data_IF_578473792688
#
_entry.id   IF_578473792688
#
_cell.length_a   1.000
_cell.length_b   1.000
_cell.length_c   1.000
_cell.angle_alpha   90.00
_cell.angle_beta   90.00
_cell.angle_gamma   90.00
#
_symmetry.space_group_name_H-M   'P 1'
#
loop_
_entity.id
_entity.type
_entity.pdbx_description
1 polymer ?
#
# COMPACT_ATOMS: atom_id res chain seq x y z
N UNK A 1 -4.24 -11.43 -20.68
CA UNK A 1 -3.41 -10.68 -19.81
C UNK A 1 -2.80 -9.27 -20.83
N UNK A 2 -2.41 -9.56 -21.94
CA UNK A 2 -2.28 -8.46 -23.03
C UNK A 2 -3.23 -7.67 -23.40
N UNK A 3 -4.30 -7.65 -23.30
CA UNK A 3 -5.35 -7.33 -24.02
C UNK A 3 -6.62 -6.51 -22.84
N UNK A 4 -6.80 -7.58 -21.50
CA UNK A 4 -7.93 -7.37 -21.02
C UNK A 4 -7.65 -6.75 -19.14
N UNK A 5 -6.08 -5.70 -19.42
CA UNK A 5 -5.62 -4.93 -18.64
C UNK A 5 -4.91 -5.66 -17.09
N UNK A 6 -5.17 -6.68 -16.97
CA UNK A 6 -4.57 -7.75 -16.23
C UNK A 6 -2.86 -7.40 -15.67
N UNK A 7 -2.47 -6.34 -17.06
CA UNK A 7 -0.75 -6.56 -16.90
C UNK A 7 -0.79 -5.01 -15.49
N UNK A 8 -1.84 -4.55 -15.87
CA UNK A 8 -2.25 -3.46 -14.38
C UNK A 8 -1.51 -3.62 -13.39
N UNK A 9 -1.48 -4.69 -12.96
CA UNK A 9 -1.07 -5.28 -11.33
C UNK A 9 0.14 -4.98 -11.58
N UNK A 10 1.26 -5.64 -12.55
CA UNK A 10 2.79 -5.24 -12.45
C UNK A 10 2.89 -3.89 -12.02
N UNK A 11 2.08 -2.67 -12.92
CA UNK A 11 2.56 -1.12 -12.37
C UNK A 11 2.57 -1.31 -10.57
N UNK A 12 1.44 -2.19 -10.24
CA UNK A 12 1.51 -1.86 -8.32
C UNK A 12 2.51 -2.38 -7.92
N UNK A 13 2.82 -3.38 -8.34
CA UNK A 13 4.33 -4.16 -7.78
C UNK A 13 5.56 -3.90 -8.00
N UNK A 14 5.76 -2.80 -9.30
CA UNK A 14 6.65 -2.06 -9.70
C UNK A 14 7.06 -0.61 -8.98
N UNK A 15 6.22 0.12 -8.77
CA UNK A 15 5.89 1.31 -8.43
C UNK A 15 6.42 1.99 -7.34
N UNK A 16 7.70 2.45 -7.48
CA UNK A 16 8.69 3.06 -5.95
C UNK A 16 7.76 3.68 -5.59
N UNK A 17 7.27 3.76 -4.39
CA UNK A 17 5.94 4.59 -3.80
C UNK A 17 6.83 6.01 -3.35
N UNK A 18 6.50 7.13 -3.85
CA UNK A 18 7.14 8.51 -3.40
C UNK A 18 6.64 9.09 -2.08
N UNK A 19 7.40 9.58 -0.65
CA UNK A 19 7.04 9.41 0.43
C UNK A 19 6.57 10.98 0.64
N UNK A 20 5.15 11.28 0.96
CA UNK A 20 4.86 12.59 1.33
C UNK A 20 5.06 13.29 2.02
N UNK A 21 5.49 14.26 1.80
CA UNK A 21 6.53 15.65 2.33
C UNK A 21 5.79 16.06 3.82
N UNK A 22 6.78 14.98 5.12
CA UNK A 22 6.58 15.43 6.27
C UNK A 22 6.07 16.60 6.66
N UNK A 23 4.77 16.46 7.23
CA UNK A 23 4.11 17.95 7.97
C UNK A 23 5.39 18.45 8.92
N UNK A 24 5.45 19.74 8.50
CA UNK A 24 6.33 20.16 9.44
C UNK A 24 5.65 20.75 11.11
N UNK A 25 6.47 19.46 11.71
CA UNK A 25 6.11 19.78 13.04
C UNK A 25 6.52 21.41 13.92
N UNK A 26 5.82 21.88 14.28
CA UNK A 26 6.59 23.46 14.98
C UNK A 26 7.53 23.14 16.21
N UNK A 27 8.44 22.98 16.51
CA UNK A 27 9.25 22.72 17.91
C UNK A 27 9.08 24.37 18.08
N UNK A 28 7.70 24.67 18.43
CA UNK A 28 7.38 26.00 19.42
C UNK A 28 7.74 25.59 20.69
N UNK A 29 8.56 25.36 22.00
CA UNK A 29 8.59 25.52 23.11
C UNK A 29 7.14 26.11 23.91
N UNK A 30 6.57 25.13 24.59
CA UNK A 30 5.07 25.58 25.62
C UNK A 30 5.63 26.81 26.17
N UNK A 31 4.76 27.73 25.45
CA UNK A 31 4.80 29.33 26.63
C UNK A 31 3.51 29.36 27.62
N UNK A 32 3.90 29.39 28.93
CA UNK A 32 2.48 29.69 29.55
C UNK A 32 1.47 30.38 29.25
N UNK A 33 0.87 30.21 28.92
CA UNK A 33 -0.82 31.37 28.93
C UNK A 33 -0.78 32.04 30.38
N UNK A 34 -0.67 33.61 30.40
CA UNK A 34 -0.94 34.52 31.29
C UNK A 34 -2.51 33.76 32.15
N UNK A 35 -2.38 34.02 33.70
CA UNK A 35 -3.47 33.38 34.04
C UNK A 35 -4.29 35.01 34.19
N UNK A 36 -5.49 34.88 33.42
CA UNK A 36 -6.48 35.78 33.49
C UNK A 36 -7.57 35.66 34.56
N UNK A 37 -7.37 35.50 35.41
CA UNK A 37 -8.37 36.49 36.64
C UNK A 37 -9.27 37.28 36.46
N UNK A 38 -10.24 37.16 36.25
CA UNK A 38 -11.22 37.89 36.39
C UNK A 38 -13.17 36.70 36.72
N UNK A 39 -13.49 37.15 37.83
CA UNK A 39 -14.96 36.89 38.35
C UNK A 39 -15.67 38.16 37.72
N UNK A 40 -16.96 37.87 36.94
CA UNK A 40 -18.24 38.64 38.02
C UNK A 40 -19.39 37.84 37.30
N UNK A 41 -20.25 37.23 37.82
CA UNK A 41 -22.28 37.48 37.86
C UNK A 41 -22.64 37.49 36.55
N UNK A 42 -23.58 36.76 36.68
CA UNK A 42 -24.75 36.60 35.66
C UNK A 42 -25.60 38.01 35.66
N UNK A 43 -26.16 38.31 34.65
CA UNK A 43 -27.71 38.89 34.80
C UNK A 43 -28.55 38.65 33.32
N UNK A 44 -30.05 38.34 33.18
CA UNK A 44 -30.74 37.82 32.07
C UNK A 44 -31.62 39.00 31.49
N UNK A 45 -31.18 38.83 30.40
CA UNK A 45 -32.64 38.90 29.13
C UNK A 45 -33.21 38.22 29.14
N UNK A 46 -34.66 38.22 28.61
CA UNK A 46 -35.73 37.64 27.95
C UNK A 46 -37.11 38.10 26.86
N UNK A 47 -36.76 37.71 25.77
CA UNK A 47 -37.93 37.62 24.66
C UNK A 47 -37.42 36.66 24.12
N UNK A 48 -38.37 35.73 23.75
CA UNK A 48 -39.84 35.56 23.65
C UNK A 48 -40.06 35.57 21.87
N UNK A 49 -40.35 34.68 21.08
CA UNK A 49 -42.00 34.32 20.29
C UNK A 49 -42.09 32.62 20.55
N UNK A 50 -42.93 32.37 20.12
CA UNK A 50 -44.05 30.86 20.81
C UNK A 50 -44.50 29.99 19.61
N UNK A 51 -44.87 28.45 18.98
CA UNK A 51 -45.73 28.29 18.90
C UNK A 51 -45.87 26.60 19.39
N UNK A 52 -47.04 26.16 19.74
CA UNK A 52 -47.37 25.43 20.78
C UNK A 52 -47.38 23.91 19.83
N UNK A 53 -47.34 22.84 20.60
CA UNK A 53 -48.18 21.54 20.84
C UNK A 53 -48.10 20.58 21.32
N UNK A 54 -49.08 20.66 23.12
CA UNK A 54 -49.42 19.28 23.61
C UNK A 54 -50.16 18.43 23.36
N UNK A 55 -49.50 17.03 23.23
CA UNK A 55 -50.76 16.32 23.64
C UNK A 55 -50.17 15.46 25.10
N UNK A 56 -51.41 14.75 25.84
CA UNK A 56 -51.20 14.26 27.33
C UNK A 56 -52.64 13.75 27.79
N UNK A 57 -52.11 12.41 27.74
CA UNK A 57 -52.64 11.39 28.97
C UNK A 57 -51.61 10.32 29.12
N UNK A 58 -51.01 9.53 30.33
CA UNK A 58 -51.58 9.90 31.60
C UNK A 58 -53.10 8.78 31.05
N UNK A 59 -52.94 7.15 31.79
CA UNK A 59 -52.08 6.63 32.96
C UNK A 59 -52.45 5.21 33.08
N UNK A 60 -52.51 4.00 33.66
CA UNK A 60 -51.88 4.34 35.28
C UNK A 60 -51.66 2.51 34.94
N UNK A 61 -50.38 1.71 35.50
CA UNK A 61 -49.83 1.62 36.55
C UNK A 61 -50.05 0.33 37.36
N UNK A 62 -49.00 -1.21 37.33
CA UNK A 62 -48.41 -1.56 38.44
C UNK A 62 -46.71 -1.84 37.96
N UNK A 63 -46.08 -2.27 38.94
CA UNK A 63 -45.55 -1.83 40.37
C UNK A 63 -44.98 -3.19 40.90
N UNK A 64 -43.98 -3.51 41.73
CA UNK A 64 -43.38 -4.59 42.31
C UNK A 64 -41.75 -4.83 41.63
N UNK A 65 -41.05 -5.13 42.06
CA UNK A 65 -40.15 -4.47 43.28
C UNK A 65 -38.65 -5.15 43.09
N UNK A 66 -37.86 -4.01 43.52
CA UNK A 66 -36.43 -4.03 43.31
C UNK A 66 -35.26 -3.12 43.49
N UNK A 67 -35.27 -2.37 44.79
CA UNK A 67 -34.32 -1.23 45.01
C UNK A 67 -32.68 -1.79 45.23
N UNK A 68 -31.75 -0.51 44.52
CA UNK A 68 -30.08 -0.62 45.01
C UNK A 68 -29.92 -0.33 46.13
N UNK A 69 -28.73 -0.83 46.61
CA UNK A 69 -27.99 -0.99 48.00
C UNK A 69 -27.12 0.45 47.22
N UNK A 70 -26.84 1.63 48.55
CA UNK A 70 -25.97 2.36 48.52
C UNK A 70 -25.46 2.24 50.19
N UNK A 71 -24.07 2.25 50.15
CA UNK A 71 -23.57 1.52 51.54
C UNK A 71 -23.01 2.87 51.70
N UNK A 72 -22.26 3.09 53.30
CA UNK A 72 -22.13 4.44 53.81
C UNK A 72 -19.89 4.92 53.77
N UNK A 73 -19.71 5.50 53.82
CA UNK A 73 -18.61 6.12 54.42
C UNK A 73 -18.63 5.76 55.67
N UNK A 74 -17.51 5.24 55.90
CA UNK A 74 -17.06 4.90 57.45
C UNK A 74 -15.82 5.78 57.95
N UNK A 75 -15.64 6.22 59.19
CA UNK A 75 -14.57 6.72 59.75
C UNK A 75 -14.04 6.18 61.03
N UNK A 76 -13.17 5.60 61.65
CA UNK A 76 -12.10 5.48 62.47
C UNK A 76 -11.20 6.43 63.25
N UNK A 77 -10.93 6.28 64.33
CA UNK A 77 -9.85 7.56 64.52
C UNK A 77 -9.07 6.78 66.17
N UNK A 78 -7.77 7.32 65.99
CA UNK A 78 -6.50 6.58 67.04
C UNK A 78 -5.85 5.70 66.28
N UNK A 79 -4.39 5.52 66.78
CA UNK A 79 -3.98 6.20 68.15
C UNK A 79 -2.40 6.12 67.71
N UNK A 80 -1.89 7.37 68.30
CA UNK A 80 -0.58 7.98 68.48
C UNK A 80 0.67 6.49 67.80
N UNK A 81 1.85 7.02 67.30
CA UNK A 81 3.18 7.60 67.73
C UNK A 81 3.85 8.13 66.94
N UNK A 82 5.05 8.89 68.06
CA UNK A 82 5.81 9.91 67.03
C UNK A 82 7.03 9.60 66.72
N UNK A 83 7.34 9.19 65.53
CA UNK A 83 8.56 9.20 64.75
C UNK A 83 9.00 10.14 63.89
N UNK A 84 10.59 10.60 64.29
CA UNK A 84 11.10 11.97 63.93
C UNK A 84 11.33 11.83 62.08
N UNK A 85 11.32 13.04 61.86
CA UNK A 85 11.38 13.77 60.14
C UNK A 85 12.33 12.56 59.56
N UNK A 86 11.71 12.10 58.72
CA UNK A 86 12.74 11.70 57.10
C UNK A 86 12.22 12.22 56.01
N UNK A 87 12.23 13.16 55.16
CA UNK A 87 11.47 14.26 54.03
C UNK A 87 11.82 13.13 52.57
N UNK A 88 11.14 12.15 52.34
CA UNK A 88 11.18 11.83 50.88
C UNK A 88 10.65 12.40 50.29
N UNK A 89 11.64 12.31 49.13
CA UNK A 89 11.47 13.30 48.04
C UNK A 89 10.43 12.37 46.69
N UNK A 90 9.00 12.59 47.19
CA UNK A 90 8.24 12.23 46.55
C UNK A 90 8.54 12.38 45.02
N UNK A 91 9.32 11.48 44.29
CA UNK A 91 10.31 11.20 43.04
C UNK A 91 9.10 11.78 42.34
N UNK A 92 8.87 12.64 41.82
CA UNK A 92 7.58 13.11 40.40
C UNK A 92 8.07 11.81 39.59
N UNK A 93 6.40 11.71 39.17
CA UNK A 93 5.92 10.29 38.78
C UNK A 93 6.55 10.52 37.16
N UNK A 94 6.69 9.48 36.28
CA UNK A 94 8.02 9.35 35.04
C UNK A 94 7.02 8.86 34.27
N UNK A 95 6.39 10.18 33.46
CA UNK A 95 5.60 10.79 32.36
C UNK A 95 5.81 9.41 31.30
N UNK A 96 4.97 9.33 30.43
CA UNK A 96 5.63 8.15 29.10
C UNK A 96 6.09 9.51 27.90
N UNK A 97 5.49 10.69 28.28
CA UNK A 97 5.61 11.70 27.08
C UNK A 97 6.86 12.66 27.91
N UNK A 98 7.70 12.77 28.90
CA UNK A 98 8.77 13.06 29.14
C UNK A 98 10.03 12.02 29.28
N UNK A 99 9.78 10.54 28.20
CA UNK A 99 10.94 10.01 27.52
C UNK A 99 11.58 10.49 26.79
N UNK A 100 13.08 10.39 26.27
CA UNK A 100 13.80 10.88 24.87
C UNK A 100 12.42 10.42 23.46
N UNK A 101 12.90 10.71 22.61
CA UNK A 101 12.05 10.82 21.33
C UNK A 101 12.40 9.47 20.65
N UNK A 102 13.81 9.15 20.48
CA UNK A 102 14.87 8.07 20.27
C UNK A 102 14.22 6.67 21.47
N UNK A 103 13.17 7.09 22.29
CA UNK A 103 12.95 5.63 23.17
C UNK A 103 11.91 5.74 22.53
N UNK A 104 10.83 7.20 22.17
CA UNK A 104 9.27 6.83 21.49
C UNK A 104 9.67 5.83 20.47
N UNK A 105 10.62 5.83 19.38
CA UNK A 105 10.85 5.65 18.21
C UNK A 105 10.94 3.93 18.59
N UNK A 106 12.07 4.02 19.44
CA UNK A 106 11.99 2.14 19.93
C UNK A 106 10.36 1.43 20.37
N UNK A 107 9.69 2.50 20.92
CA UNK A 107 8.36 1.42 21.12
C UNK A 107 7.52 1.43 20.04
N UNK A 108 7.56 2.62 19.21
CA UNK A 108 6.49 2.44 18.02
C UNK A 108 7.54 1.21 17.03
N UNK A 109 8.27 1.23 16.95
CA UNK A 109 9.08 -0.08 16.52
C UNK A 109 9.17 -1.42 16.81
N UNK A 110 8.77 -1.57 18.47
CA UNK A 110 7.48 -2.65 18.39
C UNK A 110 6.35 -3.19 18.37
N UNK A 111 5.65 -2.26 18.23
CA UNK A 111 4.25 -2.40 17.67
C UNK A 111 4.35 -3.39 16.62
N UNK A 112 3.24 -4.51 16.93
CA UNK A 112 3.33 -5.47 15.74
C UNK A 112 1.88 -5.11 14.88
N UNK A 113 1.15 -4.23 15.56
CA UNK A 113 0.07 -3.94 14.66
C UNK A 113 -0.13 -2.74 14.18
N UNK A 114 -0.36 -2.41 13.07
CA UNK A 114 -0.45 -1.24 12.59
C UNK A 114 -1.96 -0.02 13.15
N UNK A 115 -2.73 -0.78 13.49
CA UNK A 115 -3.73 -0.23 14.40
C UNK A 115 -3.68 -0.28 15.78
N UNK A 116 -2.59 -0.68 16.52
CA UNK A 116 -1.68 -0.40 17.66
C UNK A 116 -1.12 0.62 17.42
N UNK A 117 -0.39 0.97 16.46
CA UNK A 117 0.45 2.34 16.11
C UNK A 117 -0.30 3.13 16.16
N UNK A 118 -1.11 3.31 15.48
CA UNK A 118 -2.62 4.25 15.28
C UNK A 118 -3.12 4.18 16.68
N UNK A 119 -3.42 3.54 17.83
CA UNK A 119 -4.07 4.04 18.99
C UNK A 119 -3.52 4.85 19.90
N UNK A 120 -1.73 4.32 19.84
CA UNK A 120 -0.69 4.89 20.23
C UNK A 120 -0.76 6.15 19.68
N UNK A 121 -0.42 6.49 18.57
CA UNK A 121 -0.78 7.82 17.78
C UNK A 121 -1.98 9.09 18.29
N UNK A 122 -3.05 8.48 18.68
CA UNK A 122 -3.85 9.39 18.86
C UNK A 122 -4.36 9.57 20.28
N UNK A 123 -2.99 9.65 21.24
CA UNK A 123 -3.23 9.79 22.71
C UNK A 123 -2.64 11.15 22.73
N UNK A 124 -1.78 11.65 21.92
CA UNK A 124 -1.46 12.92 21.82
C UNK A 124 -0.73 13.67 20.71
N UNK A 125 -0.63 14.56 19.94
CA UNK A 125 -0.40 15.48 18.86
C UNK A 125 0.91 15.07 18.48
N UNK A 126 1.80 14.71 19.08
CA UNK A 126 2.93 14.39 19.28
C UNK A 126 3.19 12.83 19.17
N UNK A 127 2.75 12.60 19.72
CA UNK A 127 2.61 10.90 18.93
C UNK A 127 1.80 10.75 17.97
N UNK A 128 0.81 11.75 17.59
CA UNK A 128 0.54 11.14 16.14
C UNK A 128 1.29 11.94 15.35
N UNK A 129 2.19 12.77 15.53
CA UNK A 129 2.97 13.29 14.20
C UNK A 129 4.62 12.17 14.16
N UNK A 130 4.15 11.17 15.16
CA UNK A 130 5.56 10.10 15.31
C UNK A 130 4.86 9.24 14.46
N UNK A 131 3.75 8.48 14.75
CA UNK A 131 3.31 7.00 14.41
C UNK A 131 2.97 7.42 12.73
N UNK A 132 2.74 8.98 12.33
CA UNK A 132 2.41 8.83 10.66
C UNK A 132 3.55 8.28 9.63
N UNK A 133 4.60 8.88 10.34
CA UNK A 133 5.87 7.74 9.82
C UNK A 133 5.79 6.26 9.87
N UNK A 134 5.41 5.80 10.28
CA UNK A 134 5.26 3.94 10.73
C UNK A 134 3.81 3.79 9.94
N UNK A 135 2.63 5.15 9.93
CA UNK A 135 1.53 4.30 9.31
C UNK A 135 1.73 4.49 7.65
N UNK A 136 2.93 5.44 7.14
CA UNK A 136 3.25 5.91 5.96
C UNK A 136 4.18 4.41 5.26
N UNK A 137 4.77 4.22 6.16
CA UNK A 137 6.13 2.89 5.96
C UNK A 137 5.09 1.52 5.94
N UNK A 138 4.00 1.34 6.68
CA UNK A 138 3.16 0.28 6.63
C UNK A 138 2.84 0.56 4.98
N UNK A 139 1.89 1.12 4.96
CA UNK A 139 0.80 1.03 3.23
C UNK A 139 1.75 1.04 2.20
N UNK A 140 2.98 1.80 2.16
CA UNK A 140 4.20 1.75 1.46
C UNK A 140 4.78 0.65 0.92
N UNK A 141 4.84 -0.23 2.22
CA UNK A 141 5.20 -1.45 2.16
C UNK A 141 4.29 -2.33 1.17
N UNK A 142 3.03 -1.93 0.63
CA UNK A 142 2.62 -2.80 -0.41
C UNK A 142 2.89 -2.46 -1.69
N UNK A 143 3.26 -1.50 -2.13
CA UNK A 143 4.04 -0.70 -3.58
C UNK A 143 5.09 -1.63 -3.73
N UNK A 144 5.47 -1.71 -5.10
CA UNK A 144 6.95 -1.51 -5.35
C UNK A 144 7.46 -3.17 -4.63
N UNK A 145 6.64 -3.84 -4.25
CA UNK A 145 7.05 -5.12 -3.96
C UNK A 145 8.43 -6.15 -4.85
N UNK A 146 7.86 -5.66 -6.14
CA UNK A 146 8.66 -6.57 -6.66
C UNK A 146 10.05 -5.71 -7.48
N UNK A 147 10.25 -4.53 -7.32
CA UNK A 147 11.24 -3.68 -7.93
C UNK A 147 12.29 -3.90 -7.61
N UNK A 148 13.18 -3.84 -8.66
CA UNK A 148 14.52 -4.96 -8.12
C UNK A 148 14.62 -6.38 -8.27
N UNK A 149 13.22 -7.04 -8.36
CA UNK A 149 13.25 -8.49 -8.24
C UNK A 149 13.70 -9.42 -10.14
N UNK A 150 13.68 -10.71 -10.41
CA UNK A 150 13.67 -10.83 -11.90
C UNK A 150 12.36 -11.51 -11.97
N UNK A 151 11.85 -10.44 -13.19
CA UNK A 151 10.27 -11.36 -13.69
C UNK A 151 10.64 -11.89 -15.05
N UNK A 152 9.94 -13.18 -14.85
CA UNK A 152 9.68 -14.17 -16.03
C UNK A 152 8.08 -14.10 -16.45
N UNK A 153 7.20 -14.04 -17.55
CA UNK A 153 5.88 -14.44 -17.47
C UNK A 153 6.01 -16.23 -18.63
N UNK A 154 5.88 -16.66 -17.30
CA UNK A 154 5.79 -17.88 -18.20
C UNK A 154 4.73 -18.47 -18.50
N UNK A 155 5.27 -19.46 -19.73
CA UNK A 155 3.98 -20.45 -20.55
C UNK A 155 4.14 -21.64 -20.62
N UNK A 156 2.88 -22.78 -19.85
CA UNK A 156 2.79 -24.07 -19.79
C UNK A 156 3.75 -24.92 -20.29
N UNK A 157 4.17 -24.74 -21.86
CA UNK A 157 4.58 -25.50 -22.52
C UNK A 157 6.35 -25.29 -22.26
N UNK A 158 6.78 -25.09 -21.01
CA UNK A 158 8.31 -24.78 -21.02
C UNK A 158 8.87 -26.14 -20.46
N UNK A 159 10.01 -26.39 -21.35
CA UNK A 159 10.63 -27.60 -20.97
C UNK A 159 11.48 -27.71 -19.95
N UNK A 160 11.61 -28.93 -19.00
CA UNK A 160 12.48 -28.50 -18.30
C UNK A 160 14.22 -28.47 -18.39
N UNK A 161 14.81 -27.57 -17.83
CA UNK A 161 16.03 -26.57 -18.12
C UNK A 161 16.34 -25.27 -19.14
N UNK A 162 14.55 -24.90 -19.76
CA UNK A 162 14.42 -23.89 -20.88
C UNK A 162 14.52 -22.99 -19.63
N UNK A 163 15.33 -21.93 -19.25
CA UNK A 163 15.39 -20.83 -18.38
C UNK A 163 15.89 -20.00 -19.50
N UNK A 164 15.31 -18.85 -19.04
CA UNK A 164 15.64 -17.53 -19.59
C UNK A 164 17.29 -17.34 -19.23
N UNK A 165 18.12 -15.93 -19.74
CA UNK A 165 19.40 -16.03 -20.00
C UNK A 165 19.27 -14.82 -18.73
N UNK A 166 20.34 -15.14 -17.12
CA UNK A 166 20.77 -14.93 -16.20
C UNK A 166 19.62 -14.86 -15.15
N UNK A 167 18.10 -15.32 -15.37
CA UNK A 167 17.36 -15.59 -14.27
C UNK A 167 17.91 -16.25 -13.36
N UNK A 168 18.29 -17.38 -13.39
CA UNK A 168 19.77 -18.39 -12.38
C UNK A 168 21.12 -18.40 -12.70
N UNK A 169 21.59 -18.48 -11.61
CA UNK A 169 23.20 -19.34 -11.86
C UNK A 169 23.33 -20.63 -12.11
N UNK A 170 24.68 -20.85 -12.41
CA UNK A 170 25.11 -21.98 -13.04
C UNK A 170 24.61 -23.21 -12.10
N UNK A 171 24.66 -23.39 -10.59
CA UNK A 171 24.65 -24.12 -9.63
C UNK A 171 22.86 -24.03 -9.80
N UNK A 172 21.96 -23.48 -9.39
CA UNK A 172 20.88 -23.63 -9.43
C UNK A 172 20.12 -24.11 -10.63
N UNK A 173 20.09 -23.98 -11.82
CA UNK A 173 20.50 -24.81 -13.07
C UNK A 173 20.49 -26.19 -13.05
N UNK A 174 21.65 -26.52 -12.27
CA UNK A 174 21.59 -27.98 -12.10
C UNK A 174 20.75 -28.15 -11.10
N UNK A 175 20.62 -28.16 -10.03
CA UNK A 175 19.76 -28.18 -8.92
C UNK A 175 18.26 -28.61 -9.25
N UNK A 176 18.15 -27.57 -10.23
CA UNK A 176 16.57 -27.58 -10.64
C UNK A 176 16.66 -28.78 -12.16
N UNK A 177 17.60 -29.06 -12.85
CA UNK A 177 17.68 -30.04 -13.52
C UNK A 177 17.83 -30.75 -12.60
N UNK A 178 17.70 -31.12 -12.18
CA UNK A 178 17.74 -32.78 -11.12
C UNK A 178 16.53 -32.60 -10.02
N UNK A 179 15.74 -32.15 -10.46
CA UNK A 179 14.59 -31.50 -9.45
C UNK A 179 13.60 -32.31 -10.22
N UNK A 180 12.27 -33.20 -9.53
CA UNK A 180 10.81 -34.01 -9.82
C UNK A 180 10.05 -33.34 -8.89
N UNK A 181 8.98 -32.89 -9.34
CA UNK A 181 7.99 -32.66 -8.60
C UNK A 181 6.46 -33.91 -9.18
N UNK A 182 5.37 -34.10 -7.76
CA UNK A 182 4.23 -34.90 -7.93
C UNK A 182 3.40 -33.51 -8.67
N UNK A 183 2.61 -34.03 -9.53
CA UNK A 183 1.40 -33.16 -9.68
C UNK A 183 0.30 -33.59 -9.49
N UNK A 184 -0.59 -33.02 -8.50
CA UNK A 184 -1.90 -33.63 -8.00
C UNK A 184 -3.47 -33.02 -8.83
N UNK A 185 -4.22 -33.91 -8.84
CA UNK A 185 -5.58 -33.68 -9.82
C UNK A 185 -6.12 -32.00 -9.71
N UNK A 186 -5.53 -31.71 -8.07
CA UNK A 186 -6.27 -30.33 -7.90
C UNK A 186 -5.15 -30.05 -6.60
N UNK A 187 -4.82 -28.69 -7.00
CA UNK A 187 -4.63 -27.77 -6.20
C UNK A 187 -5.17 -27.81 -4.25
N UNK A 188 -6.26 -28.00 -4.75
CA UNK A 188 -7.05 -27.73 -2.92
C UNK A 188 -7.09 -29.13 -2.14
N UNK A 189 -6.58 -30.30 -3.48
CA UNK A 189 -6.61 -32.03 -2.51
C UNK A 189 -5.53 -32.77 -3.14
N UNK A 190 -4.36 -32.41 -2.12
CA UNK A 190 -2.98 -32.31 -3.18
C UNK A 190 -2.39 -33.70 -2.58
N UNK A 191 -3.05 -33.92 -1.54
CA UNK A 191 -2.76 -36.30 -1.48
C UNK A 191 -3.26 -36.72 -2.70
N UNK A 192 -4.22 -36.39 -4.04
CA UNK A 192 -4.62 -37.35 -5.09
C UNK A 192 -3.69 -36.56 -6.18
N UNK A 193 -1.86 -37.86 -6.20
CA UNK A 193 -1.19 -37.39 -7.35
C UNK A 193 -1.97 -38.20 -8.72
N UNK A 194 -1.87 -36.91 -9.67
CA UNK A 194 -1.86 -37.24 -10.96
C UNK A 194 -0.84 -37.85 -11.96
N UNK A 195 0.14 -36.91 -11.69
CA UNK A 195 1.42 -37.06 -12.34
C UNK A 195 2.53 -37.59 -11.69
N UNK A 196 2.79 -38.17 -10.77
CA UNK A 196 4.31 -38.52 -9.85
C UNK A 196 5.43 -38.72 -10.57
N UNK A 197 6.39 -37.74 -10.12
CA UNK A 197 7.82 -37.26 -10.68
C UNK A 197 8.28 -37.18 -11.52
N UNK A 198 7.88 -35.93 -12.34
CA UNK A 198 7.73 -35.29 -13.28
C UNK A 198 9.18 -34.24 -13.37
N UNK A 199 9.24 -34.15 -13.92
CA UNK A 199 10.49 -33.28 -14.21
C UNK A 199 10.36 -31.28 -13.93
N UNK A 200 11.22 -31.18 -13.36
CA UNK A 200 10.77 -29.64 -12.91
C UNK A 200 10.73 -29.00 -13.88
N UNK A 201 9.87 -28.33 -14.10
CA UNK A 201 10.13 -27.00 -15.45
C UNK A 201 9.43 -25.48 -14.60
N UNK A 202 10.13 -24.57 -15.49
CA UNK A 202 10.21 -23.20 -14.59
C UNK A 202 9.10 -22.89 -14.69
N UNK A 203 7.50 -23.92 -15.29
CA UNK A 203 5.74 -23.51 -15.06
C UNK A 203 5.63 -23.70 -13.85
N UNK A 204 6.43 -24.68 -13.17
CA UNK A 204 5.97 -25.14 -11.99
C UNK A 204 5.82 -23.79 -10.60
N UNK A 205 6.75 -22.93 -10.99
CA UNK A 205 7.02 -21.80 -10.12
C UNK A 205 5.14 -21.23 -9.90
N UNK A 206 4.12 -21.48 -10.70
CA UNK A 206 2.98 -20.71 -10.57
C UNK A 206 2.50 -21.42 -10.10
N UNK A 207 2.15 -22.70 -9.46
CA UNK A 207 1.65 -23.36 -8.19
C UNK A 207 1.67 -23.14 -7.16
N UNK A 208 0.66 -22.81 -5.73
CA UNK A 208 0.81 -22.35 -5.27
C UNK A 208 1.88 -23.23 -3.65
N UNK A 209 1.60 -24.58 -4.66
CA UNK A 209 2.60 -25.66 -3.59
C UNK A 209 4.13 -25.32 -3.35
N UNK A 210 4.34 -25.08 -4.88
CA UNK A 210 6.04 -24.36 -5.27
C UNK A 210 6.42 -22.83 -4.84
N UNK A 211 5.15 -22.35 -4.71
CA UNK A 211 5.62 -21.14 -4.85
C UNK A 211 4.58 -19.65 -3.88
N UNK A 212 5.26 -18.82 -3.11
CA UNK A 212 4.22 -17.90 -2.69
C UNK A 212 3.42 -17.07 -3.91
N UNK A 213 2.37 -16.91 -4.12
CA UNK A 213 1.80 -16.29 -4.80
C UNK A 213 1.32 -14.54 -3.99
N UNK A 214 1.86 -13.98 -4.65
CA UNK A 214 1.66 -12.27 -3.92
C UNK A 214 0.32 -11.86 -4.28
N UNK A 215 -0.05 -11.54 -3.28
CA UNK A 215 -1.72 -11.19 -3.24
C UNK A 215 -1.48 -9.31 -2.74
N UNK A 216 -1.96 -9.05 -4.31
CA UNK A 216 -2.33 -7.29 -4.04
C UNK A 216 -3.55 -7.00 -3.30
N UNK A 217 -2.80 -5.80 -2.31
CA UNK A 217 -3.70 -5.27 -1.45
C UNK A 217 -4.33 -4.12 -1.85
N UNK A 218 -5.22 -3.57 -1.81
CA UNK A 218 -5.99 -2.02 -2.14
C UNK A 218 -6.06 -1.18 -0.96
N UNK A 219 -5.04 -0.24 -1.13
CA UNK A 219 -4.61 0.48 -0.07
C UNK A 219 -6.15 1.37 0.77
N UNK A 220 -7.09 1.38 -0.23
CA UNK A 220 -8.24 2.13 0.02
C UNK A 220 -9.18 1.06 1.02
N UNK A 221 -9.57 -0.33 0.74
CA UNK A 221 -10.27 -1.57 1.40
C UNK A 221 -9.37 -1.34 2.76
N UNK A 222 -7.70 -1.37 2.34
CA UNK A 222 -7.13 -1.73 3.94
C UNK A 222 -7.21 -0.27 4.54
N UNK A 223 -6.97 0.13 4.23
CA UNK A 223 -7.35 2.14 5.50
C UNK A 223 -8.98 1.76 5.72
N UNK A 224 -9.84 1.49 5.11
CA UNK A 224 -11.02 1.02 5.49
C UNK A 224 -11.29 0.01 6.37
N UNK A 225 -10.48 -1.06 6.35
CA UNK A 225 -10.47 -1.97 7.73
C UNK A 225 -9.48 -1.56 8.64
N UNK A 226 -8.45 -1.07 8.72
CA UNK A 226 -7.89 -0.16 9.62
C UNK A 226 -8.55 0.48 10.73
N UNK A 227 -8.84 1.64 10.27
CA UNK A 227 -9.95 2.84 10.51
C UNK A 227 -11.31 2.28 11.18
N UNK A 228 -11.78 1.10 11.12
CA UNK A 228 -13.00 0.26 11.22
C UNK A 228 -12.56 -0.39 12.69
N UNK A 229 -11.77 -1.33 12.25
CA UNK A 229 -10.43 -1.63 13.63
C UNK A 229 -10.34 -1.01 14.96
N UNK A 230 -9.42 0.35 14.21
CA UNK A 230 -9.33 1.35 15.41
C UNK A 230 -11.02 1.50 15.94
N UNK A 231 -11.84 2.19 15.08
CA UNK A 231 -13.32 2.39 16.03
C UNK A 231 -14.02 1.69 17.04
N UNK A 232 -13.52 0.64 16.60
CA UNK A 232 -14.36 -0.38 17.66
C UNK A 232 -13.32 -0.59 19.19
N UNK A 233 -11.91 -0.47 18.58
CA UNK A 233 -11.02 -0.20 19.70
C UNK A 233 -11.53 1.20 20.81
N UNK A 234 -12.93 0.95 21.08
CA UNK A 234 -13.57 2.73 22.05
C UNK A 234 -12.99 3.76 21.47
N UNK A 235 -11.97 3.90 20.42
CA UNK A 235 -11.55 5.38 20.03
C UNK A 235 -12.86 6.23 19.53
N UNK A 236 -13.75 5.72 18.41
CA UNK A 236 -15.53 6.37 18.61
C UNK A 236 -16.12 7.38 19.94
N UNK A 237 -15.44 7.19 20.74
CA UNK A 237 -16.05 8.32 21.63
C UNK A 237 -14.75 9.52 21.92
N UNK A 238 -13.83 9.22 21.16
CA UNK A 238 -12.89 10.43 21.29
C UNK A 238 -13.30 11.27 19.80
N UNK A 239 -13.58 12.97 20.76
CA UNK A 239 -13.91 13.91 18.99
C UNK A 239 -13.05 14.11 18.36
N UNK A 240 -11.56 13.58 18.38
CA UNK A 240 -10.27 13.68 17.78
C UNK A 240 -10.68 12.27 16.15
N UNK A 241 -11.33 11.98 17.03
CA UNK A 241 -11.14 9.92 16.13
C UNK A 241 -11.92 10.80 14.66
N UNK A 242 -13.08 11.34 15.27
CA UNK A 242 -14.59 11.32 14.33
C UNK A 242 -13.96 11.75 13.28
N UNK A 243 -13.53 12.71 12.80
CA UNK A 243 -13.01 13.90 11.83
C UNK A 243 -11.94 13.82 11.45
N UNK A 244 -10.60 14.78 12.00
CA UNK A 244 -9.12 14.15 11.54
C UNK A 244 -8.40 13.13 11.68
N UNK A 245 -8.33 11.78 12.33
CA UNK A 245 -8.10 10.69 11.97
C UNK A 245 -8.72 9.88 10.96
N UNK A 246 -9.91 10.27 10.66
CA UNK A 246 -10.28 9.27 9.32
C UNK A 246 -9.51 10.25 7.84
N UNK A 247 -9.53 11.23 7.90
CA UNK A 247 -8.95 11.73 6.61
C UNK A 247 -7.24 11.58 6.29
N UNK A 248 -6.52 11.12 7.67
CA UNK A 248 -5.25 11.03 7.73
C UNK A 248 -4.89 9.16 7.95
N UNK A 249 -6.12 8.21 7.77
CA UNK A 249 -6.30 6.89 7.88
C UNK A 249 -6.62 6.56 6.47
N UNK A 250 -6.98 7.17 5.58
CA UNK A 250 -7.85 6.91 4.83
C UNK A 250 -7.01 7.00 3.28
N UNK A 251 -5.78 6.54 2.97
CA UNK A 251 -4.79 6.78 2.29
C UNK A 251 -5.48 6.14 0.57
N UNK A 252 -4.80 6.82 0.05
CA UNK A 252 -5.27 6.55 -1.68
C UNK A 252 -3.71 6.19 -2.13
N UNK A 253 -4.18 5.35 -3.13
CA UNK A 253 -2.75 5.50 -4.30
C UNK A 253 -2.07 6.27 -4.69
N UNK A 254 -3.07 7.43 -5.16
CA UNK A 254 -2.06 9.02 -5.65
C UNK A 254 -1.42 9.48 -4.47
N UNK A 255 -1.56 9.32 -3.48
CA UNK A 255 -0.83 9.98 -1.93
C UNK A 255 0.66 9.47 -1.96
N UNK A 256 0.76 8.36 -2.87
CA UNK A 256 2.17 7.86 -3.29
C UNK A 256 2.74 7.66 -4.61
N UNK A 257 1.40 7.73 -5.43
CA UNK A 257 2.31 7.68 -6.43
C UNK A 257 1.78 8.74 -7.42
N UNK A 258 2.35 9.95 -7.02
CA UNK A 258 1.51 11.64 -7.91
C UNK A 258 1.52 11.19 -9.16
N UNK A 259 0.60 11.63 -9.59
CA UNK A 259 -0.22 12.07 -11.03
C UNK A 259 0.30 12.70 -11.98
N UNK A 260 1.02 13.89 -11.32
CA UNK A 260 1.50 15.44 -11.56
C UNK A 260 3.02 15.24 -11.98
N UNK A 261 3.75 14.18 -11.45
CA UNK A 261 5.29 13.83 -11.64
C UNK A 261 4.73 13.05 -13.39
N UNK A 262 6.34 13.40 -13.99
CA UNK A 262 6.47 12.54 -14.89
C UNK A 262 7.27 10.95 -15.00
N UNK A 263 6.65 9.73 -14.98
CA UNK A 263 7.51 8.77 -14.48
C UNK A 263 7.93 7.93 -15.77
N UNK A 264 8.75 7.08 -15.61
CA UNK A 264 9.97 6.14 -16.33
C UNK A 264 9.58 4.57 -15.42
N UNK A 265 9.92 3.73 -16.83
CA UNK A 265 9.99 2.31 -16.22
C UNK A 265 11.03 2.36 -16.69
N UNK A 266 11.79 1.55 -15.91
CA UNK A 266 13.65 1.19 -15.62
C UNK A 266 13.81 -0.36 -15.91
N UNK A 267 14.70 -1.02 -16.98
CA UNK A 267 14.88 -1.90 -17.12
C UNK A 267 16.42 -1.98 -16.07
N UNK A 268 16.85 -2.18 -14.73
CA UNK A 268 17.72 -2.21 -14.26
C UNK A 268 19.06 -3.18 -14.35
N UNK A 269 18.73 -4.47 -14.91
CA UNK A 269 19.60 -5.06 -16.18
C UNK A 269 20.36 -4.73 -17.06
N UNK A 270 19.98 -4.02 -17.87
CA UNK A 270 20.25 -3.43 -19.20
C UNK A 270 20.87 -1.67 -18.99
N UNK A 271 20.39 -1.24 -17.96
CA UNK A 271 20.22 0.45 -17.97
C UNK A 271 19.30 0.69 -19.16
N UNK A 272 18.32 0.40 -19.31
CA UNK A 272 17.51 1.06 -20.22
C UNK A 272 16.20 1.80 -19.59
N UNK A 273 15.68 2.83 -20.35
CA UNK A 273 14.84 2.99 -19.51
C UNK A 273 13.50 3.72 -20.80
N UNK A 274 12.57 3.51 -20.19
CA UNK A 274 11.06 4.21 -21.42
C UNK A 274 9.96 5.35 -20.12
N UNK A 275 9.77 6.48 -21.06
CA UNK A 275 9.14 7.46 -20.36
C UNK A 275 7.57 7.07 -20.69
N UNK A 276 6.57 7.78 -19.51
CA UNK A 276 5.55 7.33 -19.63
C UNK A 276 4.95 7.74 -20.53
N UNK A 277 5.21 9.19 -21.44
CA UNK A 277 4.81 10.35 -22.40
C UNK A 277 5.16 9.83 -23.90
N UNK A 278 6.06 8.78 -23.75
CA UNK A 278 6.03 8.16 -25.13
C UNK A 278 5.06 6.95 -25.29
N UNK A 279 4.68 6.39 -24.21
CA UNK A 279 3.82 4.89 -24.26
C UNK A 279 2.68 5.44 -24.32
N UNK A 280 2.26 6.55 -23.32
CA UNK A 280 0.53 6.46 -23.51
C UNK A 280 0.12 7.58 -24.72
N UNK A 281 -1.03 6.68 -25.35
CA UNK A 281 -1.69 6.92 -26.15
C UNK A 281 -2.38 8.30 -26.46
N UNK A 282 -2.46 9.31 -25.55
CA UNK A 282 -2.49 10.45 -25.16
C UNK A 282 -2.00 10.97 -24.04
N UNK A 283 -2.28 12.15 -23.82
CA UNK A 283 -1.38 13.22 -23.03
C UNK A 283 -2.65 13.10 -21.61
N UNK A 284 -3.91 12.86 -22.24
CA UNK A 284 -4.80 12.54 -21.15
C UNK A 284 -5.72 11.38 -20.44
N UNK A 285 -4.44 10.52 -20.71
CA UNK A 285 -4.34 9.12 -20.08
C UNK A 285 -3.57 8.95 -19.15
N UNK A 286 -2.61 9.77 -18.73
CA UNK A 286 -1.37 9.73 -18.29
C UNK A 286 -2.10 10.08 -16.37
N UNK A 287 -2.15 9.34 -15.61
CA UNK A 287 -2.22 9.03 -14.06
C UNK A 287 -1.33 8.90 -13.24
N UNK A 288 0.15 9.30 -13.31
CA UNK A 288 1.32 8.87 -13.03
C UNK A 288 1.92 7.63 -13.50
N UNK A 289 1.82 6.58 -12.94
CA UNK A 289 2.45 5.65 -13.31
C UNK A 289 1.95 4.62 -13.87
N UNK A 290 0.11 4.74 -13.69
CA UNK A 290 -0.99 3.94 -14.49
C UNK A 290 -1.43 4.97 -15.31
N UNK A 291 -1.15 4.16 -16.64
CA UNK A 291 -2.17 5.10 -18.20
C UNK A 291 -3.40 4.34 -18.29
N UNK A 292 -4.27 4.88 -18.98
CA UNK A 292 -5.25 4.26 -19.53
C UNK A 292 -5.06 3.62 -20.61
N UNK A 293 -5.43 2.88 -21.28
CA UNK A 293 -5.50 1.65 -22.66
C UNK A 293 -4.09 0.88 -22.35
N UNK A 294 -3.28 1.40 -22.77
CA UNK A 294 -1.44 1.38 -22.83
C UNK A 294 -0.63 1.89 -22.21
N UNK A 295 0.04 1.04 -20.65
CA UNK A 295 0.90 2.13 -20.47
C UNK A 295 2.27 1.03 -19.83
N UNK A 296 3.05 1.08 -19.25
CA UNK A 296 4.07 0.19 -18.50
C UNK A 296 3.75 -1.49 -18.26
N UNK A 297 2.44 -1.53 -17.96
CA UNK A 297 2.29 -2.92 -17.71
C UNK A 297 2.40 -3.59 -18.68
N UNK A 298 1.40 -3.39 -19.32
CA UNK A 298 1.48 -3.98 -21.19
C UNK A 298 3.09 -3.94 -21.93
N UNK A 299 4.16 -3.35 -21.48
CA UNK A 299 5.25 -3.23 -21.94
C UNK A 299 5.59 -4.47 -21.21
N UNK A 300 6.00 -4.06 -20.36
CA UNK A 300 6.57 -5.50 -19.15
C UNK A 300 5.88 -6.77 -19.68
N UNK A 301 4.65 -6.98 -19.80
CA UNK A 301 4.32 -7.96 -19.99
C UNK A 301 4.50 -8.56 -21.22
N UNK A 302 5.18 -7.82 -22.63
CA UNK A 302 4.91 -8.57 -24.02
C UNK A 302 6.23 -8.37 -23.74
N UNK A 303 7.49 -7.95 -23.12
CA UNK A 303 8.72 -8.28 -23.39
C UNK A 303 9.11 -9.22 -22.39
N UNK A 304 8.62 -9.77 -21.15
CA UNK A 304 9.41 -10.39 -20.46
C UNK A 304 8.35 -12.29 -20.42
N UNK A 305 7.82 -11.90 -21.47
CA UNK A 305 7.06 -13.60 -21.95
C UNK A 305 8.26 -14.68 -22.24
N UNK A 306 8.09 -15.72 -21.76
CA UNK A 306 8.78 -17.22 -21.85
C UNK A 306 8.22 -18.59 -22.12
N UNK A 307 8.78 -19.16 -22.73
CA UNK A 307 7.99 -20.59 -23.51
C UNK A 307 8.75 -21.01 -24.48
N UNK A 308 8.65 -22.44 -24.44
CA UNK A 308 9.45 -23.29 -25.45
C UNK A 308 8.93 -23.72 -26.58
N UNK A 309 7.38 -23.36 -26.72
CA UNK A 309 6.53 -23.17 -27.82
C UNK A 309 6.64 -21.96 -28.50
N UNK A 310 6.21 -21.71 -29.41
CA UNK A 310 6.53 -20.61 -30.38
C UNK A 310 5.06 -20.13 -30.79
N UNK A 311 4.07 -20.83 -29.99
CA UNK A 311 2.59 -20.27 -30.22
C UNK A 311 2.28 -19.15 -29.16
N UNK A 312 1.86 -17.77 -29.62
CA UNK A 312 1.53 -17.36 -28.21
C UNK A 312 -0.35 -17.35 -28.01
N UNK A 313 -0.80 -17.87 -29.26
CA UNK A 313 -2.18 -18.13 -29.16
C UNK A 313 -2.65 -16.63 -30.15
N UNK A 314 -1.82 -16.48 -30.55
CA UNK A 314 -1.81 -14.45 -30.90
C UNK A 314 -1.53 -14.49 -32.47
N UNK A 315 -2.10 -13.38 -33.57
CA UNK A 315 -1.51 -13.01 -34.83
C UNK A 315 -0.17 -12.86 -34.40
N UNK A 316 0.60 -12.24 -34.07
CA UNK A 316 1.85 -11.50 -34.24
C UNK A 316 2.46 -12.50 -34.27
N UNK A 317 3.58 -12.34 -35.15
CA UNK A 317 5.02 -13.27 -35.34
C UNK A 317 6.03 -12.85 -34.36
N UNK A 318 6.26 -11.51 -34.19
CA UNK A 318 7.84 -10.90 -33.53
C UNK A 318 8.28 -12.09 -32.62
N UNK A 319 7.95 -12.98 -32.33
CA UNK A 319 8.80 -13.85 -31.55
C UNK A 319 8.18 -13.63 -30.04
N UNK A 320 7.47 -13.26 -29.67
CA UNK A 320 6.91 -12.80 -28.47
C UNK A 320 6.67 -13.92 -27.09
N UNK A 321 6.85 -15.28 -27.15
CA UNK A 321 7.15 -16.32 -26.66
C UNK A 321 8.88 -16.37 -26.19
N UNK A 322 9.80 -15.95 -26.57
CA UNK A 322 11.39 -16.02 -25.91
C UNK A 322 11.10 -13.94 -25.98
N UNK A 323 10.59 -13.09 -25.37
CA UNK A 323 10.41 -11.96 -25.06
C UNK A 323 12.11 -11.41 -24.23
N UNK A 324 12.97 -10.49 -24.95
CA UNK A 324 14.44 -10.24 -24.67
C UNK A 324 14.52 -9.58 -23.42
N UNK A 325 13.37 -9.42 -22.39
CA UNK A 325 14.04 -8.86 -21.21
C UNK A 325 13.08 -10.32 -20.10
N UNK A 326 13.13 -11.30 -20.69
CA UNK A 326 12.57 -12.35 -19.41
C UNK A 326 13.56 -12.59 -18.72
N UNK A 327 13.57 -12.51 -17.46
CA UNK A 327 13.93 -12.44 -16.09
C UNK A 327 15.48 -11.74 -15.87
N UNK A 328 14.57 -10.41 -16.45
CA UNK A 328 15.12 -9.18 -15.92
C UNK A 328 14.75 -8.58 -14.92
N UNK A 329 15.40 -7.43 -14.40
CA UNK A 329 15.11 -6.69 -12.91
C UNK A 329 14.80 -5.09 -13.38
N UNK A 330 13.38 -4.74 -12.96
CA UNK A 330 12.76 -3.51 -13.17
C UNK A 330 12.52 -2.89 -11.71
N UNK A 331 12.41 -1.67 -12.39
CA UNK A 331 11.48 -0.46 -11.32
C UNK A 331 10.12 0.51 -11.59
N UNK A 332 9.94 1.18 -11.44
CA UNK A 332 9.24 2.10 -12.29
C UNK A 332 9.26 3.38 -11.00
N UNK A 333 9.43 3.97 -11.46
CA UNK A 333 10.15 5.61 -10.66
C UNK A 333 9.96 7.09 -11.51
N UNK A 334 10.06 8.52 -10.74
CA UNK A 334 9.99 9.32 -11.23
C UNK A 334 11.32 10.06 -12.04
N UNK A 335 10.59 10.87 -13.26
CA UNK A 335 11.93 11.08 -14.04
C UNK A 335 12.91 12.18 -12.89
N UNK A 336 12.16 12.90 -12.36
CA UNK A 336 13.14 13.18 -10.95
C UNK A 336 13.77 13.05 -10.30
N UNK A 337 13.43 11.54 -9.50
CA UNK A 337 14.43 10.45 -9.22
C UNK A 337 15.81 10.28 -9.93
N UNK A 338 15.14 9.89 -11.21
CA UNK A 338 16.05 9.41 -11.85
C UNK A 338 17.48 10.24 -12.11
N UNK A 339 16.80 11.35 -12.64
CA UNK A 339 17.91 12.77 -12.74
C UNK A 339 19.07 13.40 -12.02
N UNK A 340 18.10 12.49 -10.41
CA UNK A 340 18.96 12.46 -9.40
C UNK A 340 20.03 11.79 -9.16
N UNK A 341 19.55 10.41 -9.00
CA UNK A 341 20.65 9.41 -9.27
C UNK A 341 21.57 8.76 -10.06
N UNK A 342 21.20 8.98 -11.54
CA UNK A 342 22.43 9.51 -12.50
C UNK A 342 23.38 10.58 -12.76
N UNK A 343 22.96 11.21 -11.84
CA UNK A 343 23.76 12.41 -12.13
C UNK A 343 25.05 12.92 -12.16
N UNK A 344 25.99 12.16 -12.95
CA UNK A 344 27.31 12.01 -13.01
C UNK A 344 27.58 10.79 -13.87
N UNK A 345 26.84 10.27 -13.83
CA UNK A 345 26.76 8.69 -14.38
C UNK A 345 27.22 9.10 -16.41
N UNK A 346 28.59 8.74 -16.60
CA UNK A 346 29.32 8.72 -17.95
C UNK A 346 29.77 7.52 -18.60
N UNK A 347 29.56 7.31 -19.93
CA UNK A 347 30.49 6.53 -20.46
C UNK A 347 29.74 5.04 -20.58
N UNK A 348 29.78 4.07 -20.34
CA UNK A 348 29.16 2.65 -20.14
C UNK A 348 28.54 2.35 -19.06
N UNK A 349 28.48 3.73 -18.38
CA UNK A 349 27.52 3.43 -16.98
C UNK A 349 26.03 4.01 -17.49
N UNK A 350 26.11 5.43 -18.65
CA UNK A 350 24.67 5.69 -19.21
C UNK A 350 23.74 5.27 -19.03
N UNK A 351 22.66 5.62 -18.92
CA UNK A 351 21.31 4.99 -19.42
C UNK A 351 20.91 5.57 -20.59
N UNK A 352 20.08 4.38 -20.95
CA UNK A 352 19.42 4.51 -22.60
C UNK A 352 18.23 4.78 -22.49
N UNK A 353 17.53 5.68 -22.98
CA UNK A 353 16.05 5.63 -23.54
C UNK A 353 15.53 4.68 -24.57
N UNK A 354 14.92 3.74 -24.24
CA UNK A 354 14.09 2.83 -25.30
C UNK A 354 12.83 2.82 -25.68
N UNK A 355 11.87 4.28 -25.67
CA UNK A 355 11.24 4.22 -25.74
C UNK A 355 10.24 4.15 -27.08
N UNK A 356 11.12 4.87 -27.83
CA UNK A 356 10.37 4.58 -29.49
C UNK A 356 10.39 3.21 -29.92
N UNK A 357 11.76 2.36 -29.36
CA UNK A 357 11.64 0.65 -29.73
C UNK A 357 10.89 -0.07 -29.49
N UNK A 358 10.46 -0.23 -27.69
CA UNK A 358 9.37 -0.60 -27.36
C UNK A 358 8.24 -0.42 -27.92
N UNK A 359 7.94 0.56 -27.72
CA UNK A 359 6.26 1.41 -28.44
C UNK A 359 6.05 1.05 -29.61
N UNK A 360 7.15 0.51 -30.96
CA UNK A 360 6.89 0.24 -31.84
C UNK A 360 6.73 -1.24 -31.72
N UNK A 361 7.70 -2.18 -30.73
CA UNK A 361 7.26 -3.73 -30.89
C UNK A 361 5.30 -3.56 -30.39
N UNK A 362 5.31 -3.28 -29.08
CA UNK A 362 4.00 -3.00 -28.71
C UNK A 362 2.81 -2.68 -30.11
N UNK A 363 3.28 -1.48 -30.47
CA UNK A 363 2.69 -1.08 -31.78
C UNK A 363 2.10 -2.31 -33.09
N UNK A 364 3.01 -3.17 -33.20
CA UNK A 364 3.56 -4.27 -33.89
C UNK A 364 2.46 -5.60 -33.03
N UNK A 365 2.22 -5.51 -32.07
CA UNK A 365 1.63 -6.47 -31.53
C UNK A 365 0.01 -6.59 -31.73
N UNK A 366 -0.38 -4.81 -31.45
CA UNK A 366 -1.57 -4.55 -31.05
C UNK A 366 -2.33 -4.26 -32.63
N UNK A 367 -1.28 -3.82 -33.49
CA UNK A 367 -1.99 -3.81 -34.95
C UNK A 367 -2.12 -5.43 -35.93
N UNK A 368 -1.09 -6.19 -35.15
CA UNK A 368 -1.42 -7.69 -35.63
C UNK A 368 -2.87 -8.34 -35.41
N UNK A 369 -3.40 -7.70 -34.36
CA UNK A 369 -4.92 -8.66 -33.86
C UNK A 369 -5.97 -7.65 -34.14
N UNK A 370 -6.19 -6.26 -33.82
CA UNK A 370 -6.70 -5.27 -34.48
C UNK A 370 -6.55 -4.42 -35.64
N UNK A 371 -5.68 -4.87 -36.58
CA UNK A 371 -5.14 -4.18 -37.87
C UNK A 371 -4.82 -2.17 -37.31
N UNK A 372 -4.68 -1.83 -37.87
CA UNK A 372 -4.07 -0.78 -38.62
C UNK A 372 -4.98 1.01 -37.64
N UNK A 373 -6.16 0.20 -37.42
CA UNK A 373 -7.05 1.45 -37.23
C UNK A 373 -7.07 1.29 -35.23
N UNK A 374 -6.32 -0.11 -34.76
CA UNK A 374 -6.20 -0.02 -33.53
C UNK A 374 -6.22 0.95 -32.44
N UNK A 375 -5.41 2.43 -32.51
CA UNK A 375 -5.00 3.32 -31.83
C UNK A 375 -6.63 3.96 -31.65
N UNK A 376 -7.36 3.93 -32.21
CA UNK A 376 -8.74 4.62 -32.45
C UNK A 376 -9.96 4.04 -32.38
N UNK A 377 -9.41 2.84 -32.46
CA UNK A 377 -10.50 1.86 -32.24
C UNK A 377 -10.61 1.49 -30.36
N UNK A 378 -9.42 1.33 -29.68
CA UNK A 378 -9.56 1.03 -28.44
C UNK A 378 -9.19 2.14 -27.96
N UNK A 379 -9.49 3.46 -27.89
CA UNK A 379 -9.58 4.79 -27.53
C UNK A 379 -11.11 5.32 -27.83
N UNK A 380 -12.15 4.56 -28.84
CA UNK A 380 -13.36 4.66 -28.85
C UNK A 380 -14.08 3.92 -27.91
N UNK A 381 -13.28 2.51 -27.73
CA UNK A 381 -14.20 1.63 -27.05
C UNK A 381 -14.23 1.83 -25.37
N UNK A 382 -12.83 2.72 -24.95
CA UNK A 382 -12.54 2.97 -23.81
C UNK A 382 -13.25 4.53 -23.39
N UNK A 383 -13.61 5.02 -24.31
CA UNK A 383 -14.19 6.47 -24.11
C UNK A 383 -16.31 5.82 -23.87
N UNK A 384 -16.37 4.50 -24.72
CA UNK A 384 -17.69 4.24 -24.33
C UNK A 384 -18.24 3.63 -23.01
N UNK A 385 -17.13 2.83 -22.49
CA UNK A 385 -17.31 2.44 -21.42
C UNK A 385 -17.26 3.13 -20.04
N UNK A 386 -16.17 4.16 -20.08
CA UNK A 386 -15.91 4.84 -18.92
C UNK A 386 -16.17 6.57 -19.23
N UNK A 387 -17.16 6.64 -19.97
CA UNK A 387 -17.28 8.03 -20.04
C UNK A 387 -18.56 8.02 -19.76
N UNK A 388 -19.08 7.44 -18.73
CA UNK A 388 -20.68 8.12 -18.32
C UNK A 388 -20.85 8.46 -16.92
#
# INVERSE_FOLDING_TARGET
MLFDGSASVLVDLLAVPVRPPKPCIPNKPVTPLPQSNNTTTCTDLVQDSAANKHVKRKCEAEVLFGSPQQHKRAKTQGNTTTTTTTTMETGQPIKFSTLPTEVHHLIFTHLASVEDVVCLGLTSRYFWAVSQEYIHDYYASFLGQWAGENIVCVGEDVMPGDFPPGLFSAQEREELGSKTIDIPWDDDDPDEIAYPAVPFTLHHFTSPSVSRIQKKVDLHSESTRIYFDCRERNSHKDPAFSSSTRSALIIRKSDYLPQDEHWILRNLTTREFIRGDAVALKPEYIHGPNMDVLGFGEIIMSHICWSTSSSANMSYKGGITRGAWAGHCFDITTLGRHNSETQGTQGEESWRDVSEEAMREVAGIWESEYGSGWREEICNTWHQMYRR
#
